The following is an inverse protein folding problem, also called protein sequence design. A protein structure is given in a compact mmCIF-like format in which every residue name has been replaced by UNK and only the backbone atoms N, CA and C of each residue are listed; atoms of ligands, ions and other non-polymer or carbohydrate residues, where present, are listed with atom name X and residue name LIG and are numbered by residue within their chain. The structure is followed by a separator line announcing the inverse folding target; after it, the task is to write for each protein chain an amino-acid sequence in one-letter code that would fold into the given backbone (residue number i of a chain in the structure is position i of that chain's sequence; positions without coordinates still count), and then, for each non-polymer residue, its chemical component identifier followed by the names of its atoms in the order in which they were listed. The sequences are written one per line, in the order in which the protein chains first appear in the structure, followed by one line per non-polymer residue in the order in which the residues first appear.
data_IF_042910049958
#
_entry.id   IF_042910049958
#
_cell.length_a   1.000
_cell.length_b   1.000
_cell.length_c   1.000
_cell.angle_alpha   90.00
_cell.angle_beta   90.00
_cell.angle_gamma   90.00
#
_symmetry.space_group_name_H-M   'P 1'
#
loop_
_entity.id
_entity.type
_entity.pdbx_description
1 polymer ?
#
# COMPACT_ATOMS: atom_id res chain seq x y z
N UNK A 1 -33.42 -2.66 8.45
CA UNK A 1 -33.58 -4.34 8.42
C UNK A 1 -34.72 -4.91 8.42
N UNK A 2 -35.38 -4.98 6.76
CA UNK A 2 -36.66 -5.07 6.60
C UNK A 2 -36.60 -6.99 7.51
N UNK A 3 -37.95 -6.60 8.03
CA UNK A 3 -38.81 -8.02 8.27
C UNK A 3 -39.80 -9.01 6.98
N UNK A 4 -38.62 -10.13 6.86
CA UNK A 4 -39.19 -11.27 6.20
C UNK A 4 -39.48 -12.47 7.02
N UNK A 5 -40.83 -12.55 6.48
CA UNK A 5 -41.60 -13.64 7.46
C UNK A 5 -40.52 -15.20 6.70
N UNK A 6 -40.02 -15.71 7.75
CA UNK A 6 -39.14 -16.74 8.22
C UNK A 6 -37.48 -16.86 7.97
N UNK A 7 -37.07 -15.60 7.25
CA UNK A 7 -35.87 -15.41 7.55
C UNK A 7 -35.46 -14.13 8.56
N UNK A 8 -34.30 -15.12 9.55
CA UNK A 8 -33.64 -14.25 10.22
C UNK A 8 -32.07 -13.68 9.93
N UNK A 9 -32.25 -12.73 9.95
CA UNK A 9 -30.57 -12.23 9.94
C UNK A 9 -29.76 -12.28 11.28
N UNK A 10 -28.59 -13.09 11.24
CA UNK A 10 -27.87 -13.33 12.14
C UNK A 10 -27.15 -12.07 12.98
N UNK A 11 -27.90 -11.97 13.85
CA UNK A 11 -27.27 -11.07 15.02
C UNK A 11 -25.75 -10.69 15.29
N UNK A 12 -25.32 -11.96 15.41
CA UNK A 12 -23.78 -11.63 14.96
C UNK A 12 -22.95 -11.42 14.28
N UNK A 13 -23.55 -10.78 13.06
CA UNK A 13 -22.91 -10.71 11.80
C UNK A 13 -22.91 -8.91 12.44
N UNK A 14 -24.02 -7.88 12.84
CA UNK A 14 -23.78 -6.72 12.78
C UNK A 14 -22.83 -6.00 13.25
N UNK A 15 -22.01 -6.36 14.42
CA UNK A 15 -20.84 -5.72 14.72
C UNK A 15 -19.60 -6.06 13.65
N UNK A 16 -19.29 -7.14 13.80
CA UNK A 16 -18.50 -7.78 11.80
C UNK A 16 -18.28 -6.95 11.05
N UNK A 17 -20.08 -7.17 10.40
CA UNK A 17 -19.90 -6.14 8.95
C UNK A 17 -19.78 -4.56 9.27
N UNK A 18 -20.37 -3.80 10.28
CA UNK A 18 -20.00 -2.45 10.45
C UNK A 18 -18.83 -1.84 11.04
N UNK A 19 -17.79 -2.86 11.44
CA UNK A 19 -16.49 -2.47 11.95
C UNK A 19 -15.51 -2.89 10.66
N UNK A 20 -16.36 -4.30 9.31
CA UNK A 20 -15.64 -4.13 8.25
C UNK A 20 -15.79 -3.06 7.27
N UNK A 21 -17.11 -2.36 7.22
CA UNK A 21 -16.95 -1.19 6.43
C UNK A 21 -16.40 -0.07 7.14
N UNK A 22 -16.30 0.32 8.63
CA UNK A 22 -15.89 1.37 8.74
C UNK A 22 -14.22 0.97 8.54
N UNK A 23 -13.50 0.01 8.52
CA UNK A 23 -12.08 -0.40 7.93
C UNK A 23 -11.45 0.20 6.50
N UNK A 24 -13.08 -0.15 5.94
CA UNK A 24 -13.09 0.41 4.69
C UNK A 24 -13.17 1.83 4.06
N UNK A 25 -13.77 2.58 5.61
CA UNK A 25 -14.08 3.91 5.26
C UNK A 25 -15.07 3.95 4.22
N UNK A 26 -16.11 3.21 4.43
CA UNK A 26 -17.55 2.43 3.80
C UNK A 26 -19.04 2.34 4.74
N UNK A 27 -18.35 2.91 6.06
CA UNK A 27 -19.25 2.84 7.02
C UNK A 27 -21.08 3.30 6.56
N UNK A 28 -20.93 4.08 5.96
CA UNK A 28 -22.10 4.76 4.94
C UNK A 28 -22.82 3.74 4.70
N UNK A 29 -22.52 2.74 3.85
CA UNK A 29 -23.02 1.82 3.11
C UNK A 29 -23.82 0.79 3.98
N UNK A 30 -23.04 1.05 5.61
CA UNK A 30 -23.56 -0.30 6.74
C UNK A 30 -25.58 -0.58 6.53
N UNK A 31 -26.43 0.22 6.45
CA UNK A 31 -27.66 0.71 6.23
C UNK A 31 -28.39 0.06 5.48
N UNK A 32 -27.19 0.39 3.87
CA UNK A 32 -28.02 -0.31 2.70
C UNK A 32 -27.73 -2.11 2.69
N UNK A 33 -26.67 -2.24 3.28
CA UNK A 33 -26.24 -4.08 3.21
C UNK A 33 -27.37 -4.73 4.27
N UNK A 34 -27.49 -3.81 5.40
CA UNK A 34 -28.86 -4.01 5.61
C UNK A 34 -30.28 -4.49 5.54
N UNK A 35 -30.43 -2.90 4.85
CA UNK A 35 -31.99 -3.44 4.60
C UNK A 35 -31.99 -4.58 3.02
N UNK A 36 -30.84 -4.76 2.72
CA UNK A 36 -30.68 -5.64 1.09
C UNK A 36 -29.85 -7.21 1.29
N UNK A 37 -30.26 -7.38 3.42
CA UNK A 37 -30.42 -8.61 3.74
C UNK A 37 -28.56 -9.37 3.57
N UNK A 38 -27.63 -8.31 3.53
CA UNK A 38 -26.37 -8.88 3.24
C UNK A 38 -25.42 -9.11 4.87
N UNK A 39 -25.24 -10.44 4.77
CA UNK A 39 -24.54 -10.73 6.20
C UNK A 39 -23.27 -10.66 5.83
N UNK A 40 -22.31 -11.77 6.82
CA UNK A 40 -20.75 -11.78 6.25
C UNK A 40 -21.03 -13.29 5.36
N UNK A 41 -21.48 -13.86 5.61
CA UNK A 41 -21.19 -14.99 4.48
C UNK A 41 -21.74 -14.50 3.31
N UNK A 42 -23.04 -14.17 3.27
CA UNK A 42 -23.25 -13.38 1.39
C UNK A 42 -21.87 -12.76 1.06
N UNK A 43 -21.55 -12.19 2.21
CA UNK A 43 -20.32 -11.25 1.04
C UNK A 43 -19.11 -11.82 0.94
N UNK A 44 -18.77 -13.18 1.66
CA UNK A 44 -17.90 -14.10 1.25
C UNK A 44 -18.04 -15.17 -0.26
N UNK A 45 -19.58 -14.58 -0.50
CA UNK A 45 -19.81 -15.62 -2.01
C UNK A 45 -20.07 -14.23 -3.06
N UNK A 46 -20.19 -13.14 -2.30
CA UNK A 46 -20.86 -11.67 -3.52
C UNK A 46 -19.60 -11.48 -4.70
N UNK A 47 -20.50 -11.39 -5.94
CA UNK A 47 -19.32 -11.00 -6.96
C UNK A 47 -19.91 -9.68 -7.20
N UNK A 48 -19.04 -9.02 -8.22
CA UNK A 48 -19.20 -7.93 -8.64
C UNK A 48 -20.32 -7.81 -9.74
N UNK A 49 -20.88 -8.53 -10.40
CA UNK A 49 -22.41 -8.28 -10.54
C UNK A 49 -23.48 -7.86 -9.48
N UNK A 50 -23.56 -8.65 -8.34
CA UNK A 50 -23.75 -8.48 -6.80
C UNK A 50 -23.75 -7.06 -6.30
N UNK A 51 -22.82 -6.51 -6.47
CA UNK A 51 -22.30 -5.04 -5.84
C UNK A 51 -22.49 -3.86 -6.99
N UNK A 52 -22.79 -4.33 -8.27
CA UNK A 52 -23.43 -3.20 -8.88
C UNK A 52 -24.70 -3.23 -8.99
N UNK A 53 -25.50 -4.20 -8.74
CA UNK A 53 -26.96 -4.15 -8.51
C UNK A 53 -27.51 -3.43 -6.92
N UNK A 54 -26.84 -4.22 -5.97
CA UNK A 54 -26.76 -3.31 -4.50
C UNK A 54 -26.46 -2.20 -4.26
N UNK A 55 -25.32 -1.54 -5.19
CA UNK A 55 -25.08 -0.33 -4.79
C UNK A 55 -25.83 0.56 -6.21
N UNK A 56 -26.84 -0.39 -6.75
CA UNK A 56 -27.11 0.67 -8.15
C UNK A 56 -27.16 2.43 -8.18
N UNK A 57 -27.99 2.99 -6.58
CA UNK A 57 -28.27 4.25 -6.14
C UNK A 57 -27.01 5.20 -6.30
N UNK A 58 -25.87 5.01 -5.61
CA UNK A 58 -24.33 5.29 -5.47
C UNK A 58 -23.58 5.59 -6.76
N UNK A 59 -22.71 6.33 -6.51
CA UNK A 59 -22.02 6.81 -7.52
C UNK A 59 -21.19 5.68 -7.87
N UNK A 60 -20.07 5.67 -9.34
CA UNK A 60 -19.60 4.38 -9.76
C UNK A 60 -18.27 4.31 -8.79
N UNK A 61 -17.81 5.68 -8.48
CA UNK A 61 -16.59 5.55 -7.60
C UNK A 61 -16.77 4.49 -6.18
N UNK A 62 -18.14 4.80 -5.77
CA UNK A 62 -18.17 4.05 -4.61
C UNK A 62 -18.50 2.53 -4.86
N UNK A 63 -19.06 2.06 -5.95
CA UNK A 63 -19.06 0.69 -6.56
C UNK A 63 -17.94 0.36 -6.98
N UNK A 64 -16.92 1.10 -7.41
CA UNK A 64 -15.69 0.38 -8.00
C UNK A 64 -14.62 -0.09 -6.25
N UNK A 65 -15.11 1.12 -5.42
CA UNK A 65 -14.29 0.71 -4.00
C UNK A 65 -14.78 -0.15 -3.32
N UNK A 66 -15.95 -0.36 -2.93
CA UNK A 66 -16.76 -1.39 -2.25
C UNK A 66 -15.97 -3.01 -3.22
N UNK A 67 -16.04 -2.82 -4.49
CA UNK A 67 -16.19 -4.18 -5.13
C UNK A 67 -14.28 -4.25 -4.84
N UNK A 68 -13.39 -3.62 -4.57
CA UNK A 68 -12.02 -3.83 -4.45
C UNK A 68 -11.71 -3.95 -3.00
N UNK A 69 -12.51 -3.73 -2.25
CA UNK A 69 -12.04 -4.04 -1.25
C UNK A 69 -12.93 -5.62 -0.40
N UNK A 70 -13.88 -5.34 -1.55
CA UNK A 70 -14.52 -7.21 -1.27
C UNK A 70 -13.88 -7.93 -1.55
N UNK A 71 -13.12 -7.74 -2.85
CA UNK A 71 -12.42 -8.85 -3.64
C UNK A 71 -11.18 -8.88 -2.62
N UNK A 72 -10.53 -8.27 -2.45
CA UNK A 72 -9.30 -8.52 -0.97
C UNK A 72 -9.58 -8.89 -0.16
N UNK A 73 -10.54 -8.69 0.83
CA UNK A 73 -11.44 -9.22 2.08
C UNK A 73 -11.16 -10.60 1.76
N UNK A 74 -11.98 -11.01 0.44
CA UNK A 74 -12.24 -12.80 0.25
C UNK A 74 -10.85 -13.52 -0.30
N UNK A 75 -9.86 -12.69 -0.71
CA UNK A 75 -8.72 -13.47 -1.07
C UNK A 75 -8.14 -13.43 0.25
N UNK A 76 -7.94 -12.99 1.31
CA UNK A 76 -7.61 -12.89 3.05
C UNK A 76 -8.57 -14.18 3.64
N UNK A 77 -9.13 -14.45 3.61
CA UNK A 77 -10.24 -15.45 3.81
C UNK A 77 -9.99 -16.74 3.19
N UNK A 78 -10.05 -16.87 1.76
CA UNK A 78 -9.69 -17.88 1.34
C UNK A 78 -8.12 -18.27 1.04
N UNK A 79 -6.95 -17.54 1.54
CA UNK A 79 -5.57 -17.80 1.55
C UNK A 79 -5.12 -18.90 2.92
N UNK A 80 -6.19 -19.13 3.77
CA UNK A 80 -6.05 -19.62 4.76
C UNK A 80 -6.35 -21.22 4.62
N UNK A 81 -6.89 -21.63 3.59
CA UNK A 81 -7.14 -23.51 3.00
C UNK A 81 -7.21 -23.34 1.51
N UNK A 82 -5.57 -23.71 1.37
CA UNK A 82 -5.50 -24.96 0.10
C UNK A 82 -4.07 -24.42 -0.86
N UNK A 83 -3.32 -25.00 -0.24
CA UNK A 83 -1.66 -25.60 -1.24
C UNK A 83 -2.15 -26.21 -2.12
N UNK A 84 -2.60 -25.17 -3.61
CA UNK A 84 -2.22 -26.08 -4.69
C UNK A 84 -2.19 -24.92 -6.10
N UNK A 85 -1.11 -25.29 -6.52
CA UNK A 85 -0.53 -24.44 -7.80
C UNK A 85 -1.26 -25.50 -8.90
N UNK A 86 -2.35 -24.61 -9.42
CA UNK A 86 -1.58 -25.10 -11.61
C UNK A 86 -2.01 -24.08 -12.03
N UNK A 87 -0.88 -23.11 -12.60
CA UNK A 87 -1.14 -22.51 -13.96
C UNK A 87 -2.21 -22.45 -14.81
N UNK A 88 -3.04 -21.53 -15.89
CA UNK A 88 -2.76 -21.01 -17.30
C UNK A 88 -3.90 -20.12 -17.70
N UNK A 89 -3.26 -19.41 -18.10
CA UNK A 89 -4.01 -18.07 -19.28
C UNK A 89 -3.81 -18.70 -20.73
N UNK A 90 -4.84 -18.57 -21.50
CA UNK A 90 -4.99 -17.31 -22.30
C UNK A 90 -5.63 -16.44 -22.61
N UNK A 91 -5.66 -15.49 -23.08
CA UNK A 91 -6.49 -14.33 -23.88
C UNK A 91 -7.73 -14.43 -24.29
N UNK A 92 -8.59 -12.82 -24.81
CA UNK A 92 -7.84 -11.92 -25.43
C UNK A 92 -8.83 -10.88 -24.96
N UNK A 93 -8.79 -9.20 -25.22
CA UNK A 93 -9.36 -8.60 -26.43
C UNK A 93 -9.12 -6.48 -25.87
N UNK A 94 -8.40 -6.48 -27.06
CA UNK A 94 -7.76 -5.02 -26.75
C UNK A 94 -9.37 -3.77 -26.74
N UNK A 95 -9.40 -2.82 -26.08
CA UNK A 95 -8.29 -1.46 -26.29
C UNK A 95 -8.55 -0.14 -24.99
N UNK A 96 -7.73 0.59 -24.98
CA UNK A 96 -7.82 1.83 -24.56
C UNK A 96 -7.50 1.98 -23.19
N UNK A 97 -6.47 1.72 -22.50
CA UNK A 97 -6.12 2.01 -21.16
C UNK A 97 -4.71 3.14 -21.35
N UNK A 98 -5.00 4.23 -20.84
CA UNK A 98 -3.87 4.90 -20.56
C UNK A 98 -3.18 4.35 -19.03
N UNK A 99 -2.24 3.88 -19.57
CA UNK A 99 -0.64 3.02 -18.53
C UNK A 99 -0.54 3.83 -17.21
N UNK A 100 -1.67 3.76 -16.17
CA UNK A 100 -1.33 4.21 -14.85
C UNK A 100 -0.53 2.69 -14.17
N UNK A 101 0.86 2.09 -13.84
CA UNK A 101 0.77 0.87 -13.38
C UNK A 101 0.60 0.64 -12.40
N UNK A 102 -0.53 -0.57 -12.46
CA UNK A 102 -0.68 -1.45 -10.91
C UNK A 102 0.47 -1.98 -10.49
N UNK A 103 0.76 -0.88 -9.73
CA UNK A 103 1.96 -2.11 -8.88
C UNK A 103 1.50 -2.84 -7.99
N UNK A 104 1.57 -3.81 -8.28
CA UNK A 104 1.32 -4.81 -6.96
C UNK A 104 2.38 -4.48 -5.51
N UNK A 105 1.69 -3.87 -5.03
CA UNK A 105 2.12 -3.01 -3.65
C UNK A 105 2.21 -4.33 -2.76
N UNK A 106 2.90 -5.79 -3.15
CA UNK A 106 3.26 -6.81 -2.13
C UNK A 106 4.12 -6.20 -1.14
N UNK A 107 4.44 -5.33 -0.03
CA UNK A 107 5.21 -4.91 0.95
C UNK A 107 4.34 -5.36 1.98
N UNK A 108 5.33 -6.10 2.66
CA UNK A 108 5.24 -6.55 3.68
C UNK A 108 6.34 -5.88 4.80
N UNK A 109 5.70 -5.00 6.25
CA UNK A 109 6.87 -4.62 6.78
C UNK A 109 7.83 -5.39 7.84
N UNK A 110 6.89 -6.11 8.43
CA UNK A 110 7.49 -7.20 8.93
C UNK A 110 8.62 -8.31 8.05
N UNK A 111 8.38 -8.55 7.22
CA UNK A 111 8.94 -9.36 6.13
C UNK A 111 11.13 -8.42 5.84
N UNK A 112 10.63 -6.73 5.33
CA UNK A 112 11.49 -6.56 5.47
C UNK A 112 12.56 -5.69 6.82
N UNK A 113 11.71 -5.81 8.11
CA UNK A 113 12.42 -6.34 9.00
C UNK A 113 12.96 -7.07 9.73
N UNK A 114 12.72 -8.45 9.66
CA UNK A 114 13.26 -9.70 9.75
C UNK A 114 14.66 -10.16 8.67
N UNK A 115 14.53 -9.13 7.50
CA UNK A 115 15.04 -10.00 6.65
C UNK A 115 16.21 -9.05 6.83
N UNK A 116 16.81 -8.13 7.64
CA UNK A 116 18.02 -6.98 8.18
C UNK A 116 18.35 -7.24 9.66
N UNK A 117 19.99 -7.42 9.73
CA UNK A 117 19.93 -7.32 11.56
C UNK A 117 19.31 -6.04 12.23
N UNK A 118 19.50 -4.76 11.64
CA UNK A 118 18.87 -3.45 11.93
C UNK A 118 17.52 -3.79 12.09
N UNK A 119 16.88 -4.48 11.25
CA UNK A 119 15.05 -4.15 11.33
C UNK A 119 14.70 -5.48 12.38
N UNK A 120 15.99 -6.46 13.13
CA UNK A 120 15.82 -7.16 13.99
C UNK A 120 15.86 -6.68 15.33
N UNK A 121 17.05 -6.08 15.49
CA UNK A 121 17.31 -4.92 16.83
C UNK A 121 15.99 -3.94 17.33
N UNK A 122 15.67 -3.95 16.24
CA UNK A 122 14.29 -2.15 16.23
C UNK A 122 12.81 -2.77 16.57
N UNK A 123 12.71 -4.30 16.18
CA UNK A 123 11.61 -4.74 16.77
C UNK A 123 12.24 -5.28 18.21
N UNK A 124 13.25 -5.66 18.75
CA UNK A 124 13.86 -6.34 19.98
C UNK A 124 13.97 -5.22 20.84
N UNK A 125 14.03 -3.56 20.56
CA UNK A 125 14.21 -2.52 21.28
C UNK A 125 12.87 -2.52 21.80
N UNK A 126 11.93 -2.47 20.95
CA UNK A 126 10.24 -1.68 20.94
C UNK A 126 9.12 -3.04 21.91
N UNK A 127 10.04 -4.24 21.79
CA UNK A 127 9.25 -5.38 22.64
C UNK A 127 9.85 -4.88 24.04
N UNK A 128 10.96 -4.40 24.20
CA UNK A 128 11.24 -3.92 25.90
C UNK A 128 11.16 -2.64 26.24
N UNK A 129 11.02 -1.63 24.92
CA UNK A 129 11.01 -0.28 25.74
C UNK A 129 9.41 0.06 25.42
N UNK A 130 8.47 -0.44 24.41
CA UNK A 130 7.07 -0.32 23.97
C UNK A 130 7.04 1.09 23.37
N UNK A 131 8.22 1.77 22.96
CA UNK A 131 7.84 3.11 22.53
C UNK A 131 9.44 2.93 21.60
N UNK A 132 8.87 3.34 20.51
CA UNK A 132 10.48 4.05 19.92
C UNK A 132 11.12 5.65 19.86
N UNK A 133 12.65 5.48 20.49
CA UNK A 133 12.63 7.32 19.96
C UNK A 133 13.10 7.58 18.95
N UNK A 134 13.50 8.88 18.70
CA UNK A 134 13.95 9.64 17.25
C UNK A 134 14.88 8.89 16.43
N UNK A 135 16.27 8.35 17.08
CA UNK A 135 17.11 7.58 16.18
C UNK A 135 16.44 6.33 15.80
N UNK A 136 15.60 5.72 16.74
CA UNK A 136 15.38 3.94 16.31
C UNK A 136 14.30 4.25 14.75
N UNK A 137 13.69 5.61 15.19
CA UNK A 137 12.51 5.87 14.01
C UNK A 137 13.26 5.75 12.70
N UNK A 138 14.09 6.55 12.79
CA UNK A 138 14.84 7.00 11.54
C UNK A 138 15.62 6.19 10.99
N UNK A 139 16.16 5.00 11.81
CA UNK A 139 16.74 3.87 11.08
C UNK A 139 15.82 2.65 11.12
N UNK A 140 14.34 2.95 11.18
CA UNK A 140 13.14 2.61 11.12
C UNK A 140 13.47 2.63 9.45
N UNK A 141 12.73 3.99 8.88
CA UNK A 141 12.65 4.29 7.86
C UNK A 141 14.07 4.41 6.72
N UNK A 142 15.09 4.23 7.59
CA UNK A 142 16.45 4.19 6.98
C UNK A 142 16.87 2.79 6.29
N UNK A 143 16.02 1.25 6.79
CA UNK A 143 16.20 0.05 6.65
C UNK A 143 14.67 -0.31 5.30
N UNK A 144 13.37 0.79 5.64
CA UNK A 144 12.08 0.26 4.87
C UNK A 144 12.64 1.17 3.47
N UNK A 145 13.30 2.17 3.61
CA UNK A 145 13.66 2.76 1.88
C UNK A 145 14.96 2.22 1.73
N UNK A 146 16.10 1.46 2.49
CA UNK A 146 16.94 0.77 1.56
C UNK A 146 16.28 -0.54 0.87
N UNK A 147 15.13 -0.89 1.85
CA UNK A 147 14.57 -2.03 0.74
C UNK A 147 13.69 -1.75 -0.09
N UNK A 148 13.57 -0.84 -0.45
CA UNK A 148 12.60 -0.05 -1.39
C UNK A 148 13.39 0.08 -2.85
N UNK A 149 14.65 0.81 -2.51
CA UNK A 149 15.44 1.05 -3.52
C UNK A 149 16.26 -0.12 -4.13
N UNK A 150 16.36 -1.09 -3.11
CA UNK A 150 16.95 -2.28 -3.60
C UNK A 150 16.27 -3.29 -4.29
N UNK A 151 14.88 -3.23 -4.01
CA UNK A 151 14.23 -4.03 -5.03
C UNK A 151 13.25 -3.49 -6.27
N UNK A 152 14.00 -1.48 -6.59
CA UNK A 152 13.73 -1.17 -7.43
C UNK A 152 12.51 -0.85 -7.63
N UNK A 153 11.76 -0.58 -6.68
CA UNK A 153 9.91 0.09 -6.36
C UNK A 153 9.79 1.23 -6.29
N UNK A 154 9.16 1.91 -6.90
CA UNK A 154 9.02 3.83 -7.15
C UNK A 154 8.28 3.62 -5.59
N UNK A 155 8.68 5.14 -5.18
CA UNK A 155 7.62 5.72 -4.19
C UNK A 155 6.50 6.31 -4.61
N UNK A 156 5.44 5.60 -4.18
CA UNK A 156 4.04 6.59 -4.62
C UNK A 156 3.51 7.15 -2.97
N UNK A 157 2.56 8.15 -3.26
CA UNK A 157 1.63 8.79 -1.97
C UNK A 157 0.83 7.02 -1.46
N UNK A 158 0.37 6.47 -2.20
CA UNK A 158 -0.15 4.84 -1.74
C UNK A 158 0.74 4.40 -1.39
N UNK A 159 1.91 3.88 -1.15
CA UNK A 159 2.85 2.92 -1.20
C UNK A 159 3.05 3.74 0.29
N UNK A 160 3.74 5.08 0.56
CA UNK A 160 4.30 5.64 1.58
C UNK A 160 3.43 5.81 2.74
N UNK A 161 1.78 6.15 2.10
CA UNK A 161 0.71 5.59 3.25
C UNK A 161 0.76 4.59 3.87
N UNK A 162 0.22 3.43 3.01
CA UNK A 162 0.30 1.94 3.12
C UNK A 162 1.55 1.25 4.17
N UNK A 163 2.63 1.97 4.01
CA UNK A 163 3.88 2.05 4.97
C UNK A 163 3.66 2.43 6.31
N UNK A 164 2.80 3.84 6.34
CA UNK A 164 2.57 4.52 7.52
C UNK A 164 1.78 3.73 8.24
N UNK A 165 1.03 2.62 7.71
CA UNK A 165 -0.69 1.68 8.14
C UNK A 165 0.13 1.00 8.83
N UNK A 166 1.56 0.10 8.04
CA UNK A 166 2.14 -0.67 8.41
C UNK A 166 2.89 -0.71 9.71
N UNK A 167 3.44 0.42 10.20
CA UNK A 167 4.11 0.95 10.98
C UNK A 167 3.38 0.90 12.29
N UNK A 168 1.96 1.75 12.09
CA UNK A 168 1.04 2.01 13.25
C UNK A 168 0.78 0.34 13.88
N UNK A 169 0.33 -0.35 12.77
CA UNK A 169 0.09 -1.93 13.27
C UNK A 169 1.10 -2.79 13.99
N UNK A 170 2.68 -2.18 13.74
CA UNK A 170 3.02 -2.86 14.40
C UNK A 170 3.86 -2.58 15.49
N UNK A 171 4.00 -1.37 15.49
CA UNK A 171 4.58 0.03 16.68
C UNK A 171 3.24 0.66 16.99
N UNK A 172 2.28 0.14 18.11
CA UNK A 172 1.16 0.77 18.42
C UNK A 172 1.37 1.81 19.15
N UNK A 173 2.76 2.26 19.53
CA UNK A 173 3.23 3.73 20.30
C UNK A 173 3.17 4.96 19.86
N UNK A 174 3.34 4.48 18.14
CA UNK A 174 3.69 5.26 16.71
C UNK A 174 2.56 6.22 16.61
N UNK A 175 2.94 7.19 15.89
CA UNK A 175 1.89 8.29 15.01
C UNK A 175 2.16 8.21 13.87
N UNK A 176 1.44 7.70 12.81
CA UNK A 176 1.43 7.61 11.28
C UNK A 176 2.01 9.12 10.80
N UNK A 177 1.71 9.90 11.29
CA UNK A 177 2.18 11.54 11.24
C UNK A 177 3.12 12.00 10.80
N UNK A 178 4.30 11.06 11.54
CA UNK A 178 5.67 10.96 11.41
C UNK A 178 6.54 10.40 10.49
N UNK A 179 5.37 9.24 9.67
CA UNK A 179 5.92 9.01 9.02
C UNK A 179 5.79 9.40 7.66
N UNK A 180 4.17 9.73 7.53
CA UNK A 180 3.98 9.85 6.09
C UNK A 180 2.45 10.99 6.61
N UNK A 181 2.04 12.37 5.93
CA UNK A 181 1.16 12.75 5.61
C UNK A 181 0.67 13.12 4.61
N UNK A 182 -0.65 13.31 4.18
CA UNK A 182 -0.89 13.82 2.88
C UNK A 182 -2.40 14.37 3.21
N UNK A 183 -2.61 16.12 3.33
CA UNK A 183 -3.85 16.65 3.76
C UNK A 183 -4.15 17.18 2.04
N UNK A 184 -5.67 16.53 2.29
CA UNK A 184 -5.97 17.36 0.78
C UNK A 184 -5.77 18.70 0.18
N UNK A 185 -5.04 19.49 1.00
CA UNK A 185 -4.98 20.99 0.45
C UNK A 185 -3.43 20.95 0.46
N UNK A 186 -2.57 20.43 0.87
CA UNK A 186 -1.10 19.90 0.15
C UNK A 186 -0.32 19.31 -0.65
N UNK A 187 -0.51 19.89 -1.52
CA UNK A 187 0.16 19.29 -2.94
C UNK A 187 1.28 18.88 -2.52
N UNK A 188 2.41 18.60 -1.44
CA UNK A 188 3.66 17.58 -0.85
C UNK A 188 2.94 16.81 0.06
N UNK A 189 3.45 15.59 -0.63
CA UNK A 189 3.24 14.81 0.83
C UNK A 189 4.32 14.89 1.78
N UNK A 190 4.04 14.72 3.15
CA UNK A 190 5.07 15.29 4.02
C UNK A 190 5.56 13.76 5.09
N UNK A 191 6.64 13.82 5.59
CA UNK A 191 6.79 12.94 6.65
C UNK A 191 7.94 12.20 6.49
N UNK A 192 8.83 11.39 7.64
CA UNK A 192 10.25 10.56 7.18
C UNK A 192 10.31 9.31 6.05
N UNK A 193 9.38 8.75 5.59
CA UNK A 193 9.14 8.03 4.46
C UNK A 193 9.27 8.62 3.28
N UNK A 194 8.56 9.79 2.45
CA UNK A 194 8.71 10.26 1.65
C UNK A 194 9.87 11.27 1.57
N UNK A 195 10.07 11.70 2.55
CA UNK A 195 11.52 12.72 2.52
C UNK A 195 12.63 11.88 2.04
N UNK A 196 12.59 10.77 3.29
CA UNK A 196 13.68 10.02 2.92
C UNK A 196 14.26 9.19 1.52
N UNK A 197 13.15 8.52 0.68
CA UNK A 197 13.12 8.27 -0.24
C UNK A 197 14.36 9.11 -1.48
N UNK A 198 13.26 10.20 -1.57
CA UNK A 198 14.37 10.68 -2.77
C UNK A 198 15.20 11.54 -2.38
N UNK A 199 15.26 11.85 -0.81
CA UNK A 199 17.09 12.19 -0.80
C UNK A 199 17.79 10.81 -0.75
N UNK A 200 17.89 10.22 -0.81
CA UNK A 200 18.72 8.91 -0.98
C UNK A 200 18.40 8.56 -2.55
N UNK A 201 17.70 9.10 -3.23
CA UNK A 201 17.79 8.98 -4.95
C UNK A 201 18.74 10.11 -5.55
N UNK A 202 18.63 11.24 -4.82
CA UNK A 202 19.72 12.19 -5.19
C UNK A 202 20.95 11.66 -4.64
N UNK A 203 20.91 11.27 -3.29
CA UNK A 203 22.35 11.07 -2.88
C UNK A 203 22.57 9.80 -3.62
N UNK A 204 22.29 8.81 -4.16
CA UNK A 204 23.02 7.86 -4.85
C UNK A 204 22.95 8.25 -6.55
N UNK A 205 22.18 9.65 -7.03
CA UNK A 205 22.40 9.63 -8.17
C UNK A 205 23.53 10.78 -8.24
N UNK A 206 23.81 11.72 -7.53
CA UNK A 206 25.25 12.44 -7.11
C UNK A 206 26.34 11.26 -6.93
N UNK A 207 26.14 10.38 -6.27
CA UNK A 207 27.75 9.39 -6.36
C UNK A 207 27.37 8.46 -7.12
N UNK A 208 27.16 8.42 -8.59
CA UNK A 208 26.70 7.80 -9.80
C UNK A 208 26.69 6.41 -9.30
N UNK A 209 25.93 5.77 -8.63
CA UNK A 209 25.67 4.86 -8.72
C UNK A 209 23.77 4.17 -8.75
N UNK A 210 23.61 5.43 -9.29
CA UNK A 210 21.93 5.19 -10.03
C UNK A 210 21.93 6.53 -11.07
N UNK A 211 21.83 5.93 -12.63
CA UNK A 211 21.42 6.59 -13.52
C UNK A 211 20.28 7.46 -13.79
N UNK A 212 20.28 8.46 -13.80
CA UNK A 212 19.43 9.44 -14.47
C UNK A 212 18.24 8.91 -15.43
N UNK A 213 17.11 8.74 -15.23
CA UNK A 213 16.32 8.27 -16.62
C UNK A 213 16.12 8.61 -18.34
N UNK A 214 16.73 10.08 -17.76
CA UNK A 214 17.08 11.04 -18.80
C UNK A 214 18.01 11.54 -19.51
N UNK A 215 19.39 10.64 -19.29
CA UNK A 215 20.60 10.63 -19.57
C UNK A 215 20.74 9.99 -20.92
N UNK A 216 20.38 10.88 -22.19
CA UNK A 216 21.32 10.12 -23.31
C UNK A 216 22.28 10.82 -22.96
N UNK A 217 23.38 9.78 -23.04
CA UNK A 217 24.59 9.36 -23.12
C UNK A 217 25.59 10.82 -23.91
N UNK A 218 25.48 12.13 -23.55
CA UNK A 218 26.85 12.89 -23.28
C UNK A 218 27.93 12.15 -23.07
N UNK A 219 28.49 11.38 -24.07
CA UNK A 219 29.93 11.10 -23.61
C UNK A 219 30.61 12.34 -23.40
N UNK A 220 31.34 12.37 -22.12
CA UNK A 220 32.30 13.68 -22.62
C UNK A 220 33.56 13.58 -22.91
N UNK A 221 33.39 14.42 -23.84
CA UNK A 221 35.02 14.63 -25.15
C UNK A 221 35.96 15.10 -24.21
N UNK A 222 36.71 14.79 -23.61
CA UNK A 222 37.88 15.12 -23.15
C UNK A 222 38.34 16.03 -24.47
N UNK A 223 38.08 17.66 -23.55
CA UNK A 223 39.09 18.53 -24.28
C UNK A 223 40.52 18.48 -23.80
N UNK A 224 41.13 18.03 -24.89
CA UNK A 224 43.00 17.76 -24.51
C UNK A 224 43.20 19.60 -24.61
N UNK A 225 43.18 20.55 -23.99
CA UNK A 225 43.88 21.84 -24.01
C UNK A 225 45.62 21.44 -23.56
N UNK A 226 46.56 21.09 -24.40
CA UNK A 226 47.64 21.12 -24.80
C UNK A 226 47.94 22.93 -24.37
N UNK A 227 48.55 23.30 -23.48
CA UNK A 227 49.52 24.06 -23.62
C UNK A 227 50.56 23.91 -23.82
N UNK A 228 51.43 24.12 -25.31
CA UNK A 228 53.01 24.15 -25.50
C UNK A 228 53.42 25.04 -24.26
N UNK A 229 54.71 24.72 -23.96
CA UNK A 229 55.87 25.24 -23.14
C UNK A 229 56.90 24.99 -24.18
N UNK A 230 57.72 25.81 -24.84
CA UNK A 230 59.33 25.62 -25.74
C UNK A 230 59.54 27.41 -25.31
N UNK A 231 60.96 27.46 -25.76
CA UNK A 231 61.46 26.88 -24.56
C UNK A 231 62.18 28.28 -23.86
#
# INVERSE_FOLDING_TARGET
MPLLQGYEYPIEDLQPLHDLLKCWKLGFLYQTLLDELIDMQVLTVMKSVHVYELLKKFPLGIKIKFSHYLENWQNVQNGSSNNKLDTILPKNTKSFVQEEPVVDININLGDILTSSTTGSMIIDYYKINNKLNDNIRSLLVETVISYIITTKKQMSVNLADYIGNQIIAMFPSEVKDTYFMKHETNKNPKGKLYAKFYNSMRALKTSGLIIPSNAHVKVPVKSINRKHFEP
#
